data_IF_405214313730
#
_entry.id   IF_405214313730
#
_cell.length_a   1.000
_cell.length_b   1.000
_cell.length_c   1.000
_cell.angle_alpha   90.00
_cell.angle_beta   90.00
_cell.angle_gamma   90.00
#
_symmetry.space_group_name_H-M   'P 1'
#
loop_
_entity.id
_entity.type
_entity.pdbx_description
1 polymer ?
#
# COMPACT_ATOMS: atom_id res chain seq x y z
N UNK A 1 -11.59 -14.49 20.92
CA UNK A 1 -12.58 -13.32 20.66
C UNK A 1 -12.22 -12.31 19.93
N UNK A 2 -11.26 -11.38 20.73
CA UNK A 2 -10.58 -10.34 19.64
C UNK A 2 -10.51 -10.32 18.37
N UNK A 3 -9.65 -11.73 18.02
CA UNK A 3 -9.36 -11.62 16.46
C UNK A 3 -10.69 -11.53 15.53
N UNK A 4 -11.64 -11.86 16.05
CA UNK A 4 -13.07 -12.33 15.39
C UNK A 4 -13.58 -10.55 15.39
N UNK A 5 -13.89 -10.36 16.74
CA UNK A 5 -14.20 -8.59 17.00
C UNK A 5 -13.53 -7.80 15.78
N UNK A 6 -11.95 -8.07 15.79
CA UNK A 6 -11.41 -6.85 15.02
C UNK A 6 -11.70 -7.08 13.57
N UNK A 7 -11.89 -8.25 13.00
CA UNK A 7 -12.12 -8.49 11.71
C UNK A 7 -14.23 -8.13 11.59
N UNK A 8 -14.84 -8.39 12.26
CA UNK A 8 -16.08 -7.92 12.13
C UNK A 8 -15.93 -6.86 12.47
N UNK A 9 -15.48 -5.55 13.07
CA UNK A 9 -15.05 -3.72 13.19
C UNK A 9 -14.93 -2.99 11.80
N UNK A 10 -13.66 -4.44 11.25
CA UNK A 10 -13.32 -4.10 10.27
C UNK A 10 -14.20 -4.12 9.08
N UNK A 11 -14.46 -5.00 8.75
CA UNK A 11 -15.68 -5.54 7.80
C UNK A 11 -16.98 -4.56 7.83
N UNK A 12 -17.19 -4.15 8.96
CA UNK A 12 -18.34 -2.53 9.60
C UNK A 12 -17.51 -1.22 9.06
N UNK A 13 -16.46 -1.45 9.56
CA UNK A 13 -16.03 0.27 9.39
C UNK A 13 -15.75 0.40 7.90
N UNK A 14 -14.82 -0.30 7.27
CA UNK A 14 -14.79 -0.89 5.60
C UNK A 14 -15.74 -0.82 5.12
N UNK A 15 -16.90 -1.69 5.29
CA UNK A 15 -18.40 -1.69 4.21
C UNK A 15 -19.05 -1.29 4.53
N UNK A 16 -19.34 -0.28 5.71
CA UNK A 16 -20.31 0.85 5.85
C UNK A 16 -19.95 1.93 5.62
N UNK A 17 -18.48 2.40 5.45
CA UNK A 17 -17.67 3.52 4.88
C UNK A 17 -18.14 2.89 3.15
N UNK A 18 -17.61 2.39 2.19
CA UNK A 18 -18.10 1.68 0.99
C UNK A 18 -19.42 2.30 0.62
N UNK A 19 -19.73 2.09 1.66
CA UNK A 19 -21.62 1.81 0.85
C UNK A 19 -21.84 3.54 1.24
N UNK A 20 -21.13 4.39 2.30
CA UNK A 20 -21.77 5.78 2.83
C UNK A 20 -20.81 6.58 1.29
N UNK A 21 -19.63 5.76 1.06
CA UNK A 21 -19.01 7.55 0.12
C UNK A 21 -19.72 6.67 -1.38
N UNK A 22 -19.78 5.54 -1.37
CA UNK A 22 -20.40 5.14 -2.60
C UNK A 22 -22.11 5.54 -3.12
N UNK A 23 -22.74 5.80 -1.96
CA UNK A 23 -23.81 6.99 -2.21
C UNK A 23 -23.61 8.56 -2.36
N UNK A 24 -22.34 8.78 -1.96
CA UNK A 24 -21.95 10.15 -2.41
C UNK A 24 -21.72 10.49 -3.71
N UNK A 25 -21.22 9.76 -4.49
CA UNK A 25 -20.70 8.98 -5.77
C UNK A 25 -21.63 8.93 -6.93
N UNK A 26 -22.31 10.34 -7.53
CA UNK A 26 -23.28 10.18 -8.78
C UNK A 26 -23.04 8.69 -9.47
N UNK A 27 -23.91 8.19 -9.88
CA UNK A 27 -24.30 7.12 -11.39
C UNK A 27 -23.69 7.90 -12.12
N UNK A 28 -23.46 8.63 -12.67
CA UNK A 28 -23.25 9.35 -13.78
C UNK A 28 -22.41 8.72 -14.54
N UNK A 29 -22.55 7.71 -15.44
CA UNK A 29 -21.08 7.36 -16.88
C UNK A 29 -20.36 8.55 -17.17
N UNK A 30 -18.98 8.72 -17.20
CA UNK A 30 -18.39 9.63 -17.63
C UNK A 30 -18.07 9.50 -18.64
N UNK A 31 -17.88 11.16 -19.33
CA UNK A 31 -18.26 10.87 -20.89
C UNK A 31 -16.95 9.99 -21.89
N UNK A 32 -17.46 8.97 -22.32
CA UNK A 32 -16.64 8.10 -23.60
C UNK A 32 -14.98 8.29 -23.84
N UNK A 33 -14.98 9.71 -24.08
CA UNK A 33 -13.22 10.09 -24.07
C UNK A 33 -12.48 10.08 -23.24
N UNK A 34 -13.09 10.15 -22.08
CA UNK A 34 -12.44 10.18 -20.52
C UNK A 34 -12.22 8.90 -19.86
N UNK A 35 -13.51 7.93 -20.89
CA UNK A 35 -13.10 6.26 -20.40
C UNK A 35 -12.39 6.11 -21.59
N UNK A 36 -11.97 6.53 -22.49
CA UNK A 36 -10.75 5.72 -23.63
C UNK A 36 -9.66 6.21 -22.82
N UNK A 37 -9.34 7.35 -22.23
CA UNK A 37 -8.16 7.99 -21.78
C UNK A 37 -7.76 7.53 -20.77
N UNK A 38 -8.84 6.72 -19.65
CA UNK A 38 -8.09 6.31 -18.73
C UNK A 38 -8.09 4.16 -19.17
N UNK A 39 -8.61 3.88 -20.40
CA UNK A 39 -8.24 2.72 -20.83
C UNK A 39 -6.42 2.57 -21.42
N UNK A 40 -6.40 4.07 -21.76
CA UNK A 40 -5.30 4.42 -22.46
C UNK A 40 -3.86 4.14 -22.10
N UNK A 41 -4.27 4.93 -20.70
CA UNK A 41 -3.08 5.75 -20.10
C UNK A 41 -3.53 5.24 -18.41
N UNK A 42 -4.08 4.56 -17.90
CA UNK A 42 -4.38 3.98 -16.67
C UNK A 42 -3.66 3.00 -16.08
N UNK A 43 -2.82 1.89 -16.96
CA UNK A 43 -2.09 1.88 -16.86
C UNK A 43 -0.14 2.02 -16.69
N UNK A 44 -0.46 3.57 -17.22
CA UNK A 44 1.00 4.24 -17.20
C UNK A 44 0.83 4.87 -15.66
N UNK A 45 -0.68 5.28 -15.45
CA UNK A 45 -0.34 5.82 -14.03
C UNK A 45 -0.42 5.28 -12.74
N UNK A 46 -0.82 4.23 -12.89
CA UNK A 46 -0.79 3.35 -11.32
C UNK A 46 0.78 2.54 -11.85
N UNK A 47 1.15 2.52 -12.67
CA UNK A 47 2.50 2.30 -12.89
C UNK A 47 3.77 3.35 -12.23
N UNK A 48 3.12 4.99 -12.05
CA UNK A 48 4.05 5.83 -11.32
C UNK A 48 3.51 5.80 -10.35
N UNK A 49 1.92 5.89 -9.93
CA UNK A 49 1.90 5.65 -8.17
C UNK A 49 2.23 4.57 -7.62
N UNK A 50 3.07 3.27 -8.21
CA UNK A 50 3.49 2.26 -7.71
C UNK A 50 5.44 2.71 -7.76
N UNK A 51 5.43 2.98 -8.35
CA UNK A 51 7.18 3.97 -8.50
C UNK A 51 7.20 5.25 -7.05
N UNK A 52 5.67 5.74 -7.15
CA UNK A 52 6.14 6.52 -5.76
C UNK A 52 6.09 6.00 -4.60
N UNK A 53 4.92 4.72 -4.64
CA UNK A 53 4.50 3.85 -3.34
C UNK A 53 6.23 3.35 -2.78
N UNK A 54 6.94 3.07 -3.89
CA UNK A 54 8.67 2.56 -3.80
C UNK A 54 9.51 3.48 -3.65
N UNK A 55 9.70 4.37 -3.94
CA UNK A 55 10.48 5.83 -3.84
C UNK A 55 10.15 6.66 -2.42
N UNK A 56 8.95 6.70 -1.63
CA UNK A 56 8.14 7.07 -0.60
C UNK A 56 8.48 5.55 0.80
N UNK A 57 8.92 4.47 0.12
CA UNK A 57 9.38 3.53 0.97
C UNK A 57 10.72 3.89 1.50
N UNK A 58 11.21 3.48 0.35
CA UNK A 58 13.01 3.59 0.51
C UNK A 58 13.05 4.92 1.57
N UNK A 59 12.19 6.11 0.83
CA UNK A 59 12.80 7.06 2.02
C UNK A 59 12.34 7.01 3.36
N UNK A 60 11.23 6.26 3.74
CA UNK A 60 10.77 6.27 4.95
C UNK A 60 11.61 4.97 5.75
N UNK A 61 12.30 4.27 5.25
CA UNK A 61 13.02 3.33 5.25
C UNK A 61 14.65 3.89 5.93
N UNK A 62 14.94 5.17 4.91
CA UNK A 62 16.45 5.39 5.21
C UNK A 62 15.92 6.35 6.22
N UNK A 63 15.26 6.95 7.11
CA UNK A 63 15.17 7.56 8.14
C UNK A 63 15.06 7.00 9.56
N UNK A 64 14.79 5.70 9.59
CA UNK A 64 14.52 4.74 11.05
C UNK A 64 13.91 3.41 10.33
N UNK A 65 13.37 3.52 9.76
CA UNK A 65 12.43 2.00 9.15
C UNK A 65 10.92 1.75 10.25
N UNK A 66 10.15 0.78 9.23
CA UNK A 66 9.05 0.78 9.61
C UNK A 66 9.16 -0.14 10.84
N UNK A 67 10.32 -0.64 11.21
CA UNK A 67 9.99 -1.21 12.60
C UNK A 67 10.58 -0.52 13.91
N UNK A 68 9.34 0.12 14.13
CA UNK A 68 9.65 0.62 15.55
C UNK A 68 9.63 -0.68 16.65
N UNK A 69 11.17 -0.69 16.74
CA UNK A 69 11.01 -1.89 18.30
C UNK A 69 11.22 -0.92 19.49
N UNK A 70 10.16 -0.91 20.52
CA UNK A 70 10.19 -0.65 21.53
C UNK A 70 11.57 -0.40 22.46
N UNK A 71 12.47 0.70 22.86
CA UNK A 71 13.44 0.49 23.90
C UNK A 71 13.40 -0.42 25.09
N UNK A 72 12.55 -0.92 25.72
CA UNK A 72 12.05 -2.31 26.64
C UNK A 72 12.47 -3.30 25.61
N UNK A 73 12.02 -3.49 24.38
CA UNK A 73 11.58 -4.99 23.56
C UNK A 73 13.32 -4.93 23.29
N UNK A 74 13.96 -4.53 22.92
CA UNK A 74 15.18 -3.89 22.78
C UNK A 74 16.49 -4.37 24.03
N UNK A 75 16.18 -4.43 25.15
CA UNK A 75 16.91 -4.70 25.96
C UNK A 75 16.64 -6.24 26.73
N UNK A 76 15.20 -6.33 26.56
CA UNK A 76 14.93 -8.11 27.01
C UNK A 76 14.88 -9.24 25.68
N UNK A 77 14.69 -8.63 24.56
CA UNK A 77 15.09 -9.53 23.48
C UNK A 77 16.11 -9.63 22.36
N UNK A 78 16.85 -9.18 22.43
CA UNK A 78 18.09 -8.80 21.97
C UNK A 78 18.91 -9.21 22.79
N UNK A 79 19.11 -9.20 23.96
CA UNK A 79 20.13 -9.66 24.90
C UNK A 79 19.88 -11.35 24.99
N UNK A 80 18.66 -11.70 24.93
CA UNK A 80 18.25 -13.02 24.86
C UNK A 80 19.17 -14.19 24.00
N UNK A 81 19.64 -14.89 24.25
CA UNK A 81 20.12 -15.97 23.13
C UNK A 81 19.77 -16.63 22.32
N UNK A 82 18.94 -15.69 21.63
CA UNK A 82 17.86 -15.93 20.57
C UNK A 82 18.07 -15.51 19.18
N UNK A 83 17.93 -16.31 18.07
CA UNK A 83 18.32 -15.78 16.92
C UNK A 83 17.74 -14.52 16.71
N UNK A 84 18.42 -13.82 16.55
CA UNK A 84 17.80 -11.82 16.01
C UNK A 84 16.85 -11.88 14.77
N UNK A 85 17.36 -12.72 14.00
CA UNK A 85 16.40 -13.04 12.72
C UNK A 85 15.20 -13.71 12.74
N UNK A 86 14.97 -14.87 14.16
CA UNK A 86 13.45 -14.99 14.05
C UNK A 86 12.85 -13.78 14.70
N UNK A 87 13.75 -12.88 15.52
CA UNK A 87 12.50 -11.88 16.43
C UNK A 87 12.41 -10.46 15.37
N UNK A 88 13.20 -10.52 14.78
CA UNK A 88 12.67 -9.35 13.32
C UNK A 88 11.98 -9.92 12.43
N UNK A 89 11.61 -11.32 12.56
CA UNK A 89 11.10 -11.84 10.67
C UNK A 89 9.30 -11.72 11.11
N UNK A 90 9.10 -11.71 12.27
CA UNK A 90 7.57 -11.50 13.06
C UNK A 90 6.93 -10.48 12.89
N UNK A 91 7.64 -9.44 13.35
CA UNK A 91 7.19 -8.48 13.62
C UNK A 91 7.43 -7.25 11.42
N UNK A 92 8.18 -7.64 10.90
CA UNK A 92 8.00 -7.45 9.91
C UNK A 92 7.10 -7.80 8.54
N UNK A 93 6.55 -9.45 8.89
CA UNK A 93 5.48 -9.93 8.23
C UNK A 93 4.40 -9.29 8.47
N UNK A 94 3.99 -8.70 10.19
CA UNK A 94 3.12 -8.47 10.81
C UNK A 94 2.67 -6.77 10.04
N UNK A 95 4.09 -6.44 9.79
CA UNK A 95 4.10 -5.00 9.19
C UNK A 95 3.41 -5.06 7.71
N UNK A 96 3.82 -5.92 6.71
CA UNK A 96 3.84 -6.40 5.62
C UNK A 96 2.21 -6.52 5.15
N UNK A 97 1.74 -7.29 5.97
CA UNK A 97 0.24 -8.12 5.96
C UNK A 97 -0.60 -6.86 6.27
N UNK A 98 -0.02 -5.91 7.32
CA UNK A 98 -1.06 -5.14 7.80
C UNK A 98 -1.01 -3.64 6.77
N UNK A 99 -0.30 -3.50 5.89
CA UNK A 99 -0.29 -2.72 5.06
C UNK A 99 -0.78 -2.89 3.67
N UNK A 100 -0.62 -4.36 3.16
CA UNK A 100 -0.83 -4.79 1.86
C UNK A 100 -2.57 -5.35 2.65
N UNK A 101 -3.18 -5.56 3.84
CA UNK A 101 -4.42 -5.39 3.67
C UNK A 101 -5.23 -3.73 3.77
N UNK A 102 -4.52 -3.11 4.88
CA UNK A 102 -4.91 -1.67 4.51
C UNK A 102 -4.92 -0.67 3.16
N UNK A 103 -3.87 -1.15 2.10
CA UNK A 103 -3.31 -0.23 1.12
C UNK A 103 -4.65 -1.22 -0.08
N UNK A 104 -4.61 -2.45 0.24
CA UNK A 104 -5.42 -3.33 -0.71
C UNK A 104 -7.16 -3.15 -0.49
N UNK A 105 -7.31 -2.65 0.98
CA UNK A 105 -8.99 -2.01 1.00
C UNK A 105 -9.00 -1.25 0.39
N UNK A 106 -8.44 0.10 1.00
CA UNK A 106 -8.40 0.97 0.04
C UNK A 106 -8.60 1.08 -1.39
N UNK A 107 -7.81 0.01 -1.71
CA UNK A 107 -7.33 -0.17 -3.79
C UNK A 107 -8.97 -0.68 -3.95
N UNK A 108 -9.61 -1.29 -3.52
CA UNK A 108 -11.18 -2.13 -3.39
C UNK A 108 -11.76 -0.98 -3.59
N UNK A 109 -12.11 -0.10 -2.52
CA UNK A 109 -12.68 0.68 -2.76
C UNK A 109 -13.05 2.24 -3.87
N UNK A 110 -11.21 2.49 -3.91
CA UNK A 110 -11.01 3.45 -5.50
C UNK A 110 -11.87 2.58 -6.25
N UNK A 111 -11.41 1.09 -6.67
CA UNK A 111 -11.53 0.41 -7.79
C UNK A 111 -13.33 0.28 -7.73
N UNK A 112 -14.33 -0.01 -7.05
CA UNK A 112 -15.48 0.05 -7.02
C UNK A 112 -16.18 1.43 -7.52
N UNK A 113 -15.88 2.69 -6.69
CA UNK A 113 -16.15 3.66 -7.04
C UNK A 113 -15.87 3.90 -8.61
N UNK A 114 -14.39 3.68 -9.11
CA UNK A 114 -14.32 3.77 -10.26
C UNK A 114 -15.31 2.93 -11.11
N UNK A 115 -15.86 1.78 -10.80
CA UNK A 115 -16.73 0.55 -11.54
C UNK A 115 -17.94 1.27 -11.71
N UNK A 116 -18.31 1.99 -10.90
CA UNK A 116 -19.54 3.09 -11.17
C UNK A 116 -19.74 4.19 -12.71
N UNK A 117 -18.80 4.43 -12.45
CA UNK A 117 -18.38 5.50 -13.53
C UNK A 117 -17.51 5.18 -14.89
N UNK A 118 -16.63 3.91 -14.97
CA UNK A 118 -16.08 3.63 -15.49
C UNK A 118 -17.16 2.12 -16.60
N UNK A 119 -16.99 1.66 -17.47
CA UNK A 119 -17.31 0.67 -18.36
C UNK A 119 -16.95 -0.40 -17.56
N UNK A 120 -17.88 -1.76 -17.50
CA UNK A 120 -17.20 -3.14 -16.67
C UNK A 120 -18.23 -3.07 -15.54
N UNK A 121 -17.25 -4.50 -14.86
CA UNK A 121 -18.32 -4.65 -13.58
C UNK A 121 -17.78 -3.69 -12.89
N UNK A 122 -18.63 -3.76 -11.77
CA UNK A 122 -17.75 -3.12 -10.49
C UNK A 122 -17.06 -3.67 -9.53
N UNK A 123 -17.32 -5.22 -9.73
CA UNK A 123 -16.15 -6.03 -9.11
C UNK A 123 -15.08 -6.68 -9.76
N UNK A 124 -14.90 -6.51 -11.02
CA UNK A 124 -13.60 -6.09 -11.75
C UNK A 124 -13.06 -5.16 -10.94
N UNK A 125 -13.21 -3.99 -11.10
CA UNK A 125 -12.80 -2.99 -10.52
C UNK A 125 -12.63 -2.71 -8.98
N UNK A 126 -13.26 -3.66 -8.20
CA UNK A 126 -13.04 -3.32 -6.99
C UNK A 126 -11.61 -5.00 -6.70
N UNK A 127 -11.93 -5.65 -7.49
CA UNK A 127 -10.68 -6.94 -7.42
C UNK A 127 -9.27 -6.22 -7.84
N UNK A 128 -8.84 -5.71 -9.50
CA UNK A 128 -7.95 -4.99 -9.74
C UNK A 128 -7.74 -4.10 -9.07
N UNK A 129 -8.37 -3.10 -8.21
CA UNK A 129 -7.91 -2.25 -7.37
C UNK A 129 -7.36 -2.22 -6.03
N UNK A 130 -7.90 -3.43 -5.56
CA UNK A 130 -7.60 -4.41 -4.13
C UNK A 130 -6.20 -4.58 -4.11
N UNK A 131 -5.93 -5.79 -5.61
CA UNK A 131 -4.84 -6.71 -5.79
C UNK A 131 -3.73 -5.40 -6.06
N UNK A 132 -3.96 -4.60 -6.34
CA UNK A 132 -2.81 -3.44 -7.34
C UNK A 132 -2.50 -2.67 -5.65
N UNK A 133 -3.37 -1.91 -4.72
CA UNK A 133 -3.69 -1.52 -3.81
C UNK A 133 -2.55 -2.17 -2.58
N UNK A 134 -2.88 -4.06 -2.76
CA UNK A 134 -1.75 -4.62 -1.90
C UNK A 134 -0.55 -4.73 -2.41
N UNK A 135 -0.79 -4.76 -3.83
CA UNK A 135 1.22 -4.54 -4.36
C UNK A 135 1.99 -3.36 -3.59
N UNK A 136 0.62 -2.14 -3.82
CA UNK A 136 1.88 -0.93 -3.84
C UNK A 136 1.81 -0.89 -1.92
N UNK A 137 1.40 -1.42 -1.22
CA UNK A 137 1.76 -1.63 0.42
C UNK A 137 2.79 -2.60 0.29
N UNK A 138 2.80 -3.91 -0.63
CA UNK A 138 4.08 -4.42 -0.32
C UNK A 138 5.58 -3.96 -1.07
N UNK A 139 5.20 -3.33 -2.21
CA UNK A 139 6.40 -2.46 -2.45
C UNK A 139 6.97 -1.13 -1.65
N UNK A 140 6.30 -0.58 -1.12
CA UNK A 140 6.17 0.42 -0.07
C UNK A 140 7.17 -0.13 1.48
N UNK A 141 6.58 -1.24 1.63
CA UNK A 141 7.09 -2.11 3.32
C UNK A 141 8.35 -2.95 2.56
N UNK A 142 8.27 -3.23 1.35
CA UNK A 142 9.58 -3.96 0.98
C UNK A 142 11.07 -3.33 0.57
N UNK A 143 10.23 -2.00 0.11
CA UNK A 143 11.33 -0.88 0.02
C UNK A 143 12.23 -0.56 1.07
N UNK A 144 11.14 0.17 2.05
CA UNK A 144 11.54 0.70 3.54
C UNK A 144 12.34 -0.61 4.39
N UNK A 145 12.30 -1.67 4.20
CA UNK A 145 12.94 -2.88 4.86
C UNK A 145 14.21 -3.14 4.23
N UNK A 146 14.18 -2.96 2.62
CA UNK A 146 15.52 -3.26 2.06
C UNK A 146 16.38 -1.80 2.38
N UNK A 147 15.71 -0.36 2.44
CA UNK A 147 16.49 0.94 2.94
C UNK A 147 17.17 0.73 3.87
N UNK A 148 16.08 0.15 4.80
CA UNK A 148 16.68 0.02 6.35
C UNK A 148 18.01 -1.02 6.73
N UNK A 149 17.71 -2.00 5.50
CA UNK A 149 18.81 -2.79 6.24
C UNK A 149 20.46 -2.92 5.37
N UNK A 150 20.12 -1.95 4.09
CA UNK A 150 21.12 -1.35 3.39
C UNK A 150 21.86 -0.35 4.22
N UNK A 151 21.75 0.18 4.84
CA UNK A 151 21.84 1.93 5.67
C UNK A 151 21.76 2.39 5.05
N UNK A 152 21.19 2.70 3.51
CA UNK A 152 20.56 3.74 2.78
C UNK A 152 20.73 5.14 3.29
N UNK A 153 21.32 5.91 3.12
CA UNK A 153 21.50 7.41 3.87
C UNK A 153 19.92 7.83 2.77
N UNK A 154 19.62 8.81 3.45
CA UNK A 154 18.48 9.54 3.41
C UNK A 154 18.39 10.24 1.56
N UNK A 155 19.65 10.43 1.21
CA UNK A 155 20.20 11.30 0.17
C UNK A 155 19.67 10.42 -1.24
N UNK A 156 20.45 9.31 -0.52
CA UNK A 156 20.81 8.89 -1.70
C UNK A 156 19.27 7.79 -1.69
N UNK A 157 18.60 7.38 -1.40
CA UNK A 157 17.25 6.55 -1.03
C UNK A 157 16.07 7.70 -2.12
N UNK A 158 16.25 9.55 -1.89
CA UNK A 158 16.00 10.01 -2.81
C UNK A 158 16.48 10.28 -4.17
N UNK A 159 17.92 9.98 -4.75
CA UNK A 159 18.08 10.21 -5.45
C UNK A 159 17.77 9.00 -6.16
N UNK A 160 17.56 7.78 -5.65
CA UNK A 160 16.92 6.50 -6.41
C UNK A 160 16.02 7.06 -7.02
N UNK A 161 14.96 7.36 -5.64
CA UNK A 161 13.50 7.83 -6.13
C UNK A 161 13.13 8.28 -6.96
N UNK A 162 13.70 9.52 -7.25
CA UNK A 162 13.90 10.81 -8.17
C UNK A 162 14.23 10.19 -9.80
N UNK A 163 15.44 9.32 -9.77
CA UNK A 163 15.65 8.42 -11.22
C UNK A 163 14.55 8.04 -11.68
N UNK A 164 13.65 7.01 -10.59
CA UNK A 164 12.99 5.78 -11.08
C UNK A 164 11.45 6.38 -11.90
N UNK A 165 11.50 7.69 -10.42
CA UNK A 165 10.39 8.73 -11.18
C UNK A 165 10.10 9.18 -12.90
N UNK A 166 11.68 9.67 -12.77
CA UNK A 166 12.20 10.75 -13.87
C UNK A 166 12.19 9.33 -15.18
N UNK A 167 12.53 8.49 -14.86
CA UNK A 167 12.55 7.27 -16.17
C UNK A 167 10.97 6.47 -16.57
N UNK A 168 10.34 6.80 -15.47
CA UNK A 168 8.75 6.20 -15.77
C UNK A 168 8.00 7.18 -16.64
N UNK A 169 8.65 8.66 -16.59
CA UNK A 169 8.08 9.68 -17.06
C UNK A 169 8.40 10.04 -18.50
N UNK A 170 9.60 9.87 -18.42
CA UNK A 170 10.59 9.45 -20.39
C UNK A 170 9.57 8.68 -20.98
#
# INVERSE_FOLDING_TARGET
FEALYRVYLAAFIFGGGILFISGLVPDKPVANSMAADVSKFGAAWLGLAGVLAFAMGLRSGSRGGPLAIEEADVRHVLLAPVSRRRVLLRPAVQRLRSAMFATGAAGAVAGQLAGRRLPGSGMSWAMSGALWGATAGALFVGAALCAHSLKLRGWMASSIGGALIAWQIA
#
